data_IF_009517472498
#
_entry.id   IF_009517472498
#
_cell.length_a   1.000
_cell.length_b   1.000
_cell.length_c   1.000
_cell.angle_alpha   90.00
_cell.angle_beta   90.00
_cell.angle_gamma   90.00
#
_symmetry.space_group_name_H-M   'P 1'
#
loop_
_entity.id
_entity.type
_entity.pdbx_description
1 polymer ?
#
# COMPACT_ATOMS: atom_id res chain seq x y z
N UNK A 1 28.31 23.33 -18.47
CA UNK A 1 27.40 22.39 -19.56
C UNK A 1 26.74 21.78 -18.26
N UNK A 2 25.13 21.62 -18.61
CA UNK A 2 23.90 21.00 -17.69
C UNK A 2 24.06 20.03 -18.49
N UNK A 3 24.63 18.78 -17.98
CA UNK A 3 23.96 17.12 -18.33
C UNK A 3 22.56 17.69 -17.99
N UNK A 4 21.69 17.44 -18.76
CA UNK A 4 20.31 17.46 -18.78
C UNK A 4 20.17 15.93 -19.03
N UNK A 5 20.26 15.09 -18.23
CA UNK A 5 19.97 13.68 -18.07
C UNK A 5 18.42 13.60 -18.42
N UNK A 6 18.37 13.27 -20.01
CA UNK A 6 17.08 12.71 -20.65
C UNK A 6 15.66 12.85 -19.53
N UNK A 7 14.89 13.33 -20.43
CA UNK A 7 13.45 13.10 -19.27
C UNK A 7 12.96 12.01 -19.84
N UNK A 8 13.06 11.42 -20.38
CA UNK A 8 12.63 9.72 -21.03
C UNK A 8 12.65 8.56 -20.55
N UNK A 9 13.09 8.51 -18.77
CA UNK A 9 13.71 7.06 -18.51
C UNK A 9 13.40 6.38 -17.23
N UNK A 10 12.25 7.69 -16.16
CA UNK A 10 11.79 6.92 -15.03
C UNK A 10 10.33 6.59 -15.90
N UNK A 11 10.06 5.24 -15.49
CA UNK A 11 8.76 4.26 -15.59
C UNK A 11 7.85 5.04 -14.55
N UNK A 12 8.50 5.56 -13.42
CA UNK A 12 8.19 5.25 -12.19
C UNK A 12 6.20 5.84 -12.24
N UNK A 13 6.01 7.16 -12.57
CA UNK A 13 4.91 8.00 -12.79
C UNK A 13 3.89 6.43 -12.99
N UNK A 14 4.40 5.35 -14.16
CA UNK A 14 3.10 4.37 -14.70
C UNK A 14 3.42 3.56 -13.71
N UNK A 15 4.19 3.25 -13.19
CA UNK A 15 4.41 2.22 -12.23
C UNK A 15 3.63 2.55 -10.84
N UNK A 16 3.12 3.94 -10.08
CA UNK A 16 2.48 4.60 -9.58
C UNK A 16 1.28 4.47 -10.07
N UNK A 17 0.75 5.04 -11.08
CA UNK A 17 -0.57 4.83 -11.74
C UNK A 17 -0.92 3.62 -11.69
N UNK A 18 -0.32 1.89 -12.31
CA UNK A 18 -0.81 0.75 -12.49
C UNK A 18 -0.63 0.10 -10.92
N UNK A 19 -0.10 0.66 -9.92
CA UNK A 19 0.00 0.40 -8.84
C UNK A 19 -1.08 0.82 -7.79
N UNK A 20 -1.83 1.86 -8.29
CA UNK A 20 -3.10 2.90 -7.92
C UNK A 20 -4.36 1.94 -8.28
N UNK A 21 -4.04 1.84 -9.41
CA UNK A 21 -5.17 0.86 -10.00
C UNK A 21 -5.01 -0.87 -9.05
N UNK A 22 -3.65 -1.39 -9.32
CA UNK A 22 -4.13 -2.65 -8.52
C UNK A 22 -4.59 -2.36 -6.98
N UNK A 23 -4.37 -1.28 -6.64
CA UNK A 23 -4.44 -1.09 -4.75
C UNK A 23 -6.35 -0.56 -4.72
N UNK A 24 -6.70 -0.17 -5.82
CA UNK A 24 -7.88 0.34 -5.74
C UNK A 24 -8.67 -0.87 -6.07
N UNK A 25 -8.43 -1.74 -7.38
CA UNK A 25 -8.78 -3.36 -7.51
C UNK A 25 -9.21 -3.97 -6.33
N UNK A 26 -8.00 -4.27 -5.53
CA UNK A 26 -7.47 -4.75 -4.26
C UNK A 26 -8.85 -4.28 -2.86
N UNK A 27 -8.94 -3.04 -3.04
CA UNK A 27 -10.08 -2.60 -2.14
C UNK A 27 -11.73 -2.67 -2.72
N UNK A 28 -11.68 -2.96 -3.94
CA UNK A 28 -13.07 -3.24 -4.35
C UNK A 28 -13.40 -4.82 -3.91
N UNK A 29 -12.08 -5.95 -4.04
CA UNK A 29 -12.17 -7.13 -3.55
C UNK A 29 -12.51 -7.46 -2.07
N UNK A 30 -11.57 -6.60 -1.49
CA UNK A 30 -11.96 -6.87 -0.03
C UNK A 30 -13.03 -6.09 0.25
N UNK A 31 -13.84 -5.42 -0.11
CA UNK A 31 -14.98 -4.70 0.40
C UNK A 31 -16.11 -6.07 -0.27
N UNK A 32 -16.00 -6.64 -0.70
CA UNK A 32 -17.19 -7.61 -1.61
C UNK A 32 -16.83 -8.79 -1.13
N UNK A 33 -15.87 -9.09 -0.37
CA UNK A 33 -15.61 -10.03 0.23
C UNK A 33 -15.65 -9.88 1.78
N UNK A 34 -16.66 -8.83 2.01
CA UNK A 34 -17.11 -8.51 3.35
C UNK A 34 -17.61 -9.81 4.70
N UNK A 35 -17.45 -9.49 5.45
CA UNK A 35 -17.35 -10.68 6.50
C UNK A 35 -18.76 -11.09 6.77
N UNK A 36 -19.64 -12.50 6.88
CA UNK A 36 -21.05 -12.31 6.88
C UNK A 36 -21.39 -12.83 8.36
N UNK A 37 -22.42 -11.97 8.16
CA UNK A 37 -23.44 -12.67 9.99
C UNK A 37 -23.09 -13.86 10.18
N UNK A 38 -22.45 -14.24 11.39
CA UNK A 38 -22.61 -15.58 11.90
C UNK A 38 -23.20 -15.33 12.98
N UNK A 39 -24.43 -15.60 13.62
CA UNK A 39 -25.38 -15.63 14.69
C UNK A 39 -24.18 -16.23 15.87
N UNK A 40 -23.94 -17.16 15.34
CA UNK A 40 -22.84 -18.38 16.57
C UNK A 40 -21.51 -17.55 17.10
N UNK A 41 -21.05 -16.36 16.25
CA UNK A 41 -19.96 -15.60 16.62
C UNK A 41 -20.34 -14.10 16.95
N UNK A 42 -21.27 -13.36 17.33
CA UNK A 42 -21.78 -12.40 17.38
C UNK A 42 -20.68 -11.45 18.07
N UNK A 43 -19.91 -12.24 18.93
CA UNK A 43 -18.99 -11.69 20.23
C UNK A 43 -17.81 -10.90 19.05
N UNK A 44 -17.21 -11.71 18.20
CA UNK A 44 -16.08 -11.41 17.51
C UNK A 44 -16.56 -10.89 16.31
N UNK A 45 -18.17 -10.83 15.75
CA UNK A 45 -18.07 -9.93 14.79
C UNK A 45 -18.03 -8.50 14.26
N UNK A 46 -18.09 -8.03 15.51
CA UNK A 46 -18.05 -6.28 15.47
C UNK A 46 -16.67 -6.08 15.17
N UNK A 47 -15.25 -6.62 16.56
CA UNK A 47 -14.04 -6.48 15.72
C UNK A 47 -14.01 -6.67 14.52
N UNK A 48 -14.19 -8.18 13.97
CA UNK A 48 -13.95 -8.03 12.27
C UNK A 48 -13.91 -7.69 11.47
N UNK A 49 -16.13 -7.18 11.97
CA UNK A 49 -16.18 -5.83 10.78
C UNK A 49 -14.76 -4.45 10.93
N UNK A 50 -14.78 -4.11 11.86
CA UNK A 50 -13.92 -3.01 12.06
C UNK A 50 -12.71 -3.45 11.13
N UNK A 51 -11.94 -4.13 11.50
CA UNK A 51 -10.36 -4.88 10.96
C UNK A 51 -10.82 -4.69 9.90
N UNK A 52 -11.78 -5.25 9.13
CA UNK A 52 -12.17 -5.40 7.18
C UNK A 52 -12.28 -4.42 6.80
N UNK A 53 -13.11 -3.31 7.66
CA UNK A 53 -13.25 -2.19 7.20
C UNK A 53 -12.08 -0.81 7.09
N UNK A 54 -11.58 -1.76 7.96
CA UNK A 54 -9.65 -0.72 8.18
C UNK A 54 -9.04 -1.15 6.72
N UNK A 55 -8.90 -2.72 6.27
CA UNK A 55 -8.34 -3.26 5.53
C UNK A 55 -8.79 -2.09 4.18
N UNK A 56 -10.03 -2.52 4.26
CA UNK A 56 -10.84 -1.98 2.45
C UNK A 56 -9.99 -0.24 2.62
N UNK A 57 -10.63 0.38 3.52
CA UNK A 57 -10.14 1.57 3.96
C UNK A 57 -8.52 2.31 3.30
N UNK A 58 -7.49 1.20 4.08
CA UNK A 58 -6.26 1.27 3.97
C UNK A 58 -5.76 0.87 2.44
N UNK A 59 -6.31 0.40 1.92
CA UNK A 59 -5.76 -0.14 0.06
C UNK A 59 -6.53 1.26 -0.82
N UNK A 60 -7.28 1.40 -0.33
CA UNK A 60 -8.00 2.79 -0.31
C UNK A 60 -7.14 4.00 -0.64
N UNK A 61 -6.55 3.88 0.42
CA UNK A 61 -5.39 5.41 0.52
C UNK A 61 -4.00 4.94 0.42
N UNK A 62 -3.72 3.66 0.28
CA UNK A 62 -2.66 3.35 -1.08
C UNK A 62 -2.71 3.86 -2.13
N UNK A 63 -3.74 3.19 -2.72
CA UNK A 63 -4.41 3.90 -4.13
C UNK A 63 -4.55 5.18 -4.68
N UNK A 64 -5.05 5.69 -3.86
CA UNK A 64 -4.90 7.02 -3.31
C UNK A 64 -3.52 8.01 -3.37
N UNK A 65 -2.31 7.37 -2.99
CA UNK A 65 -1.24 8.08 -2.11
C UNK A 65 -0.12 7.68 -3.37
N UNK A 66 -0.56 6.03 -4.16
CA UNK A 66 0.15 6.05 -5.78
C UNK A 66 -0.42 6.89 -6.76
N UNK A 67 -1.59 7.25 -6.60
CA UNK A 67 -2.42 8.52 -7.91
C UNK A 67 -1.83 9.86 -7.77
N UNK A 68 -1.76 10.10 -6.40
CA UNK A 68 -1.46 11.27 -6.02
C UNK A 68 0.23 11.62 -6.58
N UNK A 69 0.91 10.54 -5.70
CA UNK A 69 2.60 10.62 -6.65
C UNK A 69 2.97 10.46 -8.26
N UNK A 70 2.18 9.55 -8.66
CA UNK A 70 1.61 9.41 -9.90
C UNK A 70 1.52 11.01 -11.26
N UNK A 71 0.60 11.38 -10.41
CA UNK A 71 0.27 12.65 -10.72
C UNK A 71 1.92 13.98 -10.68
N UNK A 72 1.67 14.33 -9.38
CA UNK A 72 3.17 14.72 -8.79
C UNK A 72 4.32 14.50 -9.68
N UNK A 73 4.65 13.45 -9.97
CA UNK A 73 5.99 13.25 -10.62
C UNK A 73 6.14 13.24 -12.08
N UNK A 74 4.90 13.01 -12.92
CA UNK A 74 4.24 13.35 -13.72
C UNK A 74 4.20 14.87 -14.58
N UNK A 75 3.77 15.68 -13.46
CA UNK A 75 4.02 17.11 -13.61
C UNK A 75 5.40 17.73 -13.13
N UNK A 76 6.18 16.98 -12.98
CA UNK A 76 7.63 17.51 -12.65
C UNK A 76 7.58 18.34 -10.66
N UNK A 77 6.41 17.99 -10.46
CA UNK A 77 6.50 18.84 -9.10
C UNK A 77 7.33 18.45 -7.91
N UNK A 78 7.74 17.08 -8.06
CA UNK A 78 8.42 16.54 -7.07
C UNK A 78 10.13 17.57 -6.85
N UNK A 79 10.18 18.50 -5.78
CA UNK A 79 11.32 18.45 -5.44
C UNK A 79 12.14 17.80 -4.68
N UNK A 80 13.30 17.32 -4.21
CA UNK A 80 14.15 16.75 -3.39
C UNK A 80 13.90 16.83 -1.62
N UNK A 81 12.80 17.48 -1.48
CA UNK A 81 11.95 18.18 -0.21
C UNK A 81 12.36 16.58 0.78
N UNK A 82 12.54 17.47 2.17
CA UNK A 82 12.45 15.94 3.71
C UNK A 82 11.39 15.70 3.73
N UNK A 83 10.20 16.63 3.67
CA UNK A 83 8.75 15.55 3.71
C UNK A 83 8.34 15.14 2.71
N UNK A 84 9.24 15.18 1.38
CA UNK A 84 8.40 13.79 0.49
C UNK A 84 9.18 12.33 0.81
N UNK A 85 10.59 12.55 0.88
CA UNK A 85 11.23 11.24 1.97
C UNK A 85 10.68 10.30 3.04
N UNK A 86 10.33 11.78 3.98
CA UNK A 86 9.65 11.31 5.20
C UNK A 86 8.43 10.35 4.78
N UNK A 87 7.74 11.12 3.94
CA UNK A 87 6.32 10.37 3.04
C UNK A 87 6.93 9.04 2.20
N UNK A 88 7.63 8.75 1.92
CA UNK A 88 7.89 7.70 1.05
C UNK A 88 7.69 6.42 1.99
N UNK A 89 9.20 7.19 3.05
CA UNK A 89 9.33 5.81 4.49
C UNK A 89 7.70 5.62 5.20
N UNK A 90 7.11 6.87 5.26
CA UNK A 90 5.55 6.28 5.86
C UNK A 90 5.28 5.27 5.08
N UNK A 91 4.84 5.37 3.73
CA UNK A 91 4.32 4.29 3.29
C UNK A 91 4.58 2.89 3.18
N UNK A 92 6.30 2.97 3.09
CA UNK A 92 6.61 1.99 3.27
C UNK A 92 7.02 0.91 4.74
N UNK A 93 6.96 2.25 5.81
CA UNK A 93 6.41 1.43 6.97
C UNK A 93 5.35 0.61 7.48
N UNK A 94 4.12 1.50 6.62
CA UNK A 94 2.84 1.19 6.91
C UNK A 94 2.59 -0.67 5.75
N UNK A 95 3.26 -0.49 4.51
CA UNK A 95 3.27 -1.79 3.65
C UNK A 95 3.99 -2.88 4.51
N UNK A 96 4.72 -2.38 5.14
CA UNK A 96 6.13 -3.71 6.07
C UNK A 96 5.23 -4.04 7.26
N UNK A 97 4.68 -3.00 8.32
CA UNK A 97 3.68 -3.77 8.83
C UNK A 97 2.03 -4.48 8.13
N UNK A 98 1.37 -4.35 7.41
CA UNK A 98 0.82 -4.73 7.07
C UNK A 98 1.33 -6.39 6.15
N UNK A 99 1.92 -6.04 5.51
CA UNK A 99 2.60 -7.85 5.17
C UNK A 99 2.94 -8.56 6.57
N UNK A 100 3.11 -8.05 7.56
CA UNK A 100 3.72 -8.86 8.74
C UNK A 100 2.09 -9.69 9.41
N UNK A 101 1.28 -8.58 9.41
CA UNK A 101 -0.08 -8.75 9.99
C UNK A 101 -0.59 -9.69 9.01
N UNK A 102 -0.31 -9.90 7.85
CA UNK A 102 -1.09 -11.03 6.50
C UNK A 102 -0.21 -12.04 7.02
N UNK A 103 1.07 -12.20 7.18
CA UNK A 103 2.07 -13.44 7.36
C UNK A 103 1.80 -14.06 9.09
N UNK A 104 1.34 -13.19 10.17
CA UNK A 104 0.42 -13.70 11.02
C UNK A 104 -1.05 -14.63 11.03
N UNK A 105 -1.28 -14.10 10.04
CA UNK A 105 -2.31 -14.93 9.82
C UNK A 105 -2.63 -15.69 9.00
N UNK A 106 -1.58 -16.17 8.32
CA UNK A 106 -0.91 -16.96 7.67
C UNK A 106 -0.37 -18.29 8.37
N UNK A 107 0.57 -17.57 9.07
CA UNK A 107 0.77 -18.47 10.23
C UNK A 107 -0.05 -19.18 11.36
N UNK A 108 -0.74 -18.67 11.87
CA UNK A 108 -1.81 -19.13 12.59
C UNK A 108 -2.84 -19.93 11.42
N UNK A 109 -3.30 -20.62 10.53
CA UNK A 109 -3.71 -20.74 10.21
C UNK A 109 -5.85 -20.34 10.72
N UNK A 110 -6.11 -20.48 9.45
CA UNK A 110 -7.74 -19.80 9.76
C UNK A 110 -8.47 -20.70 10.97
N UNK A 111 -8.11 -21.89 11.67
CA UNK A 111 -8.45 -22.51 12.08
C UNK A 111 -8.54 -22.30 13.58
N UNK A 112 -8.35 -21.01 14.14
CA UNK A 112 -8.78 -20.77 15.04
C UNK A 112 -9.57 -19.22 15.36
N UNK A 113 -10.57 -19.07 14.19
CA UNK A 113 -11.37 -18.12 14.41
C UNK A 113 -12.25 -18.52 13.20
N UNK A 114 -13.36 -19.06 13.05
CA UNK A 114 -14.16 -19.52 12.14
C UNK A 114 -14.98 -18.77 11.53
N UNK A 115 -14.96 -17.24 12.00
CA UNK A 115 -15.38 -16.24 11.21
C UNK A 115 -14.28 -15.94 9.93
N UNK A 116 -12.96 -16.18 10.02
CA UNK A 116 -12.05 -16.30 8.81
C UNK A 116 -11.50 -17.33 7.68
N UNK A 117 -12.42 -18.50 8.07
CA UNK A 117 -12.41 -19.71 7.11
C UNK A 117 -12.97 -19.30 6.26
N UNK A 118 -12.24 -18.99 4.86
CA UNK A 118 -12.67 -18.42 3.83
C UNK A 118 -12.73 -17.62 3.07
N UNK A 119 -11.87 -16.37 3.58
CA UNK A 119 -11.55 -15.24 3.41
C UNK A 119 -9.90 -14.84 2.81
N UNK A 120 -9.84 -15.85 1.66
CA UNK A 120 -8.40 -15.66 1.38
C UNK A 120 -7.90 -14.57 0.35
N UNK A 121 -9.04 -14.00 -0.17
CA UNK A 121 -9.67 -12.93 -0.76
C UNK A 121 -9.01 -11.57 -0.39
N UNK A 122 -9.38 -10.99 0.47
CA UNK A 122 -9.06 -9.85 1.24
C UNK A 122 -7.32 -10.25 1.71
N UNK A 123 -6.92 -10.95 2.59
CA UNK A 123 -5.49 -11.40 2.63
C UNK A 123 -4.49 -11.53 1.53
N UNK A 124 -4.81 -12.20 0.39
CA UNK A 124 -4.21 -11.70 -1.21
C UNK A 124 -4.13 -10.59 -1.21
N UNK A 125 -4.96 -10.19 -1.45
CA UNK A 125 -5.63 -8.68 -2.16
C UNK A 125 -4.33 -7.66 -0.96
N UNK A 126 -4.25 -7.91 0.34
CA UNK A 126 -3.30 -7.34 1.13
C UNK A 126 -1.87 -7.22 1.16
N UNK A 127 -1.73 -8.65 0.80
CA UNK A 127 -0.15 -9.16 0.46
C UNK A 127 0.17 -8.69 -1.13
N UNK A 128 -0.73 -8.73 -1.69
CA UNK A 128 -0.27 -8.41 -3.12
C UNK A 128 -0.39 -6.95 -3.24
N UNK A 129 -0.77 -6.53 -3.28
CA UNK A 129 -1.05 -4.65 -3.17
C UNK A 129 -0.26 -4.12 -2.17
N UNK A 130 0.15 -4.75 -1.19
CA UNK A 130 1.09 -4.29 0.07
C UNK A 130 2.68 -4.52 -0.73
N UNK A 131 2.93 -5.68 -0.98
CA UNK A 131 4.03 -5.99 -1.83
C UNK A 131 4.20 -5.32 -3.06
N UNK A 132 3.65 -5.26 -3.70
CA UNK A 132 3.80 -4.59 -4.98
C UNK A 132 4.06 -2.54 -5.02
N UNK A 133 3.37 -2.40 -3.88
CA UNK A 133 2.82 -1.03 -3.14
C UNK A 133 4.88 -1.13 -2.74
N UNK A 134 5.20 -1.65 -1.79
CA UNK A 134 6.58 -1.42 -1.29
C UNK A 134 7.55 -1.63 -2.14
N UNK A 135 7.29 -2.80 -3.13
CA UNK A 135 8.77 -2.46 -4.18
C UNK A 135 8.48 -0.83 -5.05
N UNK A 136 7.35 -0.60 -5.04
CA UNK A 136 7.29 0.86 -5.73
C UNK A 136 8.00 1.94 -4.88
N UNK A 137 7.93 1.76 -3.69
CA UNK A 137 8.24 3.25 -3.10
C UNK A 137 9.43 2.80 -2.51
N UNK A 138 9.99 1.36 -2.55
CA UNK A 138 11.70 1.61 -2.44
C UNK A 138 12.49 1.72 -3.61
N UNK A 139 11.47 1.62 -5.18
CA UNK A 139 12.79 2.17 -6.20
C UNK A 139 12.19 3.30 -6.19
N UNK A 140 11.12 4.37 -6.27
CA UNK A 140 11.23 5.05 -5.87
C UNK A 140 12.55 6.16 -4.62
N UNK A 141 12.65 5.81 -3.35
CA UNK A 141 13.27 6.07 -2.64
C UNK A 141 14.90 6.02 -2.88
N UNK A 142 15.30 4.77 -3.58
CA UNK A 142 16.44 4.77 -4.21
C UNK A 142 17.03 5.64 -5.22
N UNK A 143 15.84 5.86 -5.83
CA UNK A 143 15.96 7.20 -7.21
C UNK A 143 15.99 8.51 -6.80
N UNK A 144 15.30 8.69 -5.52
CA UNK A 144 15.02 10.37 -5.68
C UNK A 144 16.39 10.55 -4.65
N UNK A 145 17.31 11.75 -4.93
CA UNK A 145 18.34 12.24 -4.41
C UNK A 145 18.26 12.50 -3.20
N UNK A 146 19.70 12.30 -2.43
CA UNK A 146 19.18 12.93 -1.30
C UNK A 146 20.01 14.57 -1.19
N UNK A 147 19.64 15.11 -1.05
CA UNK A 147 20.00 16.27 0.00
C UNK A 147 21.46 16.38 0.56
N UNK A 148 22.74 16.35 0.13
CA UNK A 148 23.84 16.64 0.94
C UNK A 148 23.43 17.98 1.96
N UNK A 149 23.54 17.53 3.33
CA UNK A 149 23.20 18.34 4.10
C UNK A 149 24.70 19.27 3.31
N UNK A 150 24.13 20.20 3.09
CA UNK A 150 24.92 22.00 2.99
C UNK A 150 25.40 21.89 4.48
N UNK A 151 26.89 21.84 4.56
CA UNK A 151 27.98 21.77 6.11
C UNK A 151 27.33 23.19 6.23
N UNK A 152 27.11 23.02 7.38
CA UNK A 152 26.56 24.69 8.32
C UNK A 152 27.80 24.57 9.58
#
# INVERSE_FOLDING_TARGET
>A
MQDHTSPGKSGLPKAHAACALICFAGAVASGLDWPTPAPQHASVMMPALVIWGIAVVYQFLLAAGHLRTSILDHQHLFGSSHYERQSDVGWMVANVVVLVVVALFFAQQSNSIPILTGQTTTLVALFVTSAISLVIWGIRWKITPRKSKAAS
#
